data_IF_963925763290
#
_entry.id   IF_963925763290
#
_cell.length_a   1.000
_cell.length_b   1.000
_cell.length_c   1.000
_cell.angle_alpha   90.00
_cell.angle_beta   90.00
_cell.angle_gamma   90.00
#
_symmetry.space_group_name_H-M   'P 1'
#
loop_
_entity.id
_entity.type
_entity.pdbx_description
1 polymer ?
#
# COMPACT_ATOMS: atom_id res chain seq x y z
N UNK A 1 -9.42 71.41 -44.20
CA UNK A 1 -10.19 70.22 -44.52
C UNK A 1 -10.74 69.58 -43.13
N UNK A 2 -12.16 69.51 -43.72
CA UNK A 2 -13.01 68.78 -42.37
C UNK A 2 -12.64 67.65 -42.38
N UNK A 3 -12.50 66.46 -41.42
CA UNK A 3 -12.56 65.12 -40.92
C UNK A 3 -14.18 64.63 -41.69
N UNK A 4 -14.04 63.74 -42.36
CA UNK A 4 -15.31 63.13 -42.46
C UNK A 4 -16.20 62.66 -41.25
N UNK A 5 -15.55 62.07 -39.96
CA UNK A 5 -15.37 61.69 -38.86
C UNK A 5 -14.46 62.65 -37.75
N UNK A 6 -15.34 63.32 -37.06
CA UNK A 6 -14.69 63.53 -35.74
C UNK A 6 -13.70 63.16 -34.55
N UNK A 7 -13.96 61.97 -34.67
CA UNK A 7 -13.53 60.66 -34.05
C UNK A 7 -12.19 60.01 -34.37
N UNK A 8 -12.29 59.09 -35.37
CA UNK A 8 -11.81 58.94 -36.12
C UNK A 8 -10.90 59.15 -37.43
N UNK A 9 -9.51 58.54 -37.82
CA UNK A 9 -8.84 59.27 -38.85
C UNK A 9 -8.51 57.97 -39.65
N UNK A 10 -9.60 57.10 -40.22
CA UNK A 10 -9.41 56.15 -40.94
C UNK A 10 -9.19 54.91 -39.65
N UNK A 11 -7.91 54.10 -39.05
CA UNK A 11 -7.65 53.33 -37.75
C UNK A 11 -7.22 53.98 -36.77
N UNK A 12 -6.92 55.28 -36.50
CA UNK A 12 -6.04 55.67 -35.85
C UNK A 12 -7.36 56.54 -35.27
N UNK A 13 -7.34 57.12 -33.75
CA UNK A 13 -8.08 58.25 -33.09
C UNK A 13 -7.50 59.36 -32.84
N UNK A 14 -8.59 60.52 -33.89
CA UNK A 14 -7.82 62.39 -33.89
C UNK A 14 -7.63 63.03 -32.33
N UNK A 15 -8.98 62.60 -31.21
CA UNK A 15 -8.60 62.67 -30.18
C UNK A 15 -7.72 61.77 -29.10
N UNK A 16 -7.32 62.57 -27.61
CA UNK A 16 -6.39 61.80 -26.77
C UNK A 16 -7.31 60.41 -26.40
N UNK A 17 -8.96 60.83 -26.28
CA UNK A 17 -9.35 59.49 -25.93
C UNK A 17 -11.01 59.68 -26.22
N UNK A 18 -11.90 58.59 -26.13
CA UNK A 18 -12.80 58.76 -26.35
C UNK A 18 -13.71 58.01 -24.72
N UNK A 19 -14.61 59.07 -24.23
CA UNK A 19 -14.86 58.89 -22.84
C UNK A 19 -16.39 58.62 -22.48
N UNK A 20 -17.19 57.99 -21.29
CA UNK A 20 -18.35 58.10 -21.11
C UNK A 20 -18.57 59.71 -20.88
N UNK A 21 -19.96 60.16 -20.96
CA UNK A 21 -20.32 61.41 -20.13
C UNK A 21 -20.00 61.98 -18.51
N UNK A 22 -20.03 60.30 -18.25
CA UNK A 22 -19.28 60.37 -16.62
C UNK A 22 -18.07 59.83 -16.46
N UNK A 23 -17.15 60.05 -17.17
CA UNK A 23 -15.62 59.43 -16.70
C UNK A 23 -15.35 60.10 -15.85
N UNK A 24 -15.00 59.36 -14.73
CA UNK A 24 -13.76 59.79 -13.67
C UNK A 24 -12.72 58.80 -13.20
N UNK A 25 -11.50 59.22 -13.65
CA UNK A 25 -10.65 58.54 -13.41
C UNK A 25 -10.55 57.34 -12.06
N UNK A 26 -10.92 56.40 -11.92
CA UNK A 26 -11.04 55.04 -11.01
C UNK A 26 -12.06 55.44 -10.11
N UNK A 27 -13.15 55.56 -11.02
CA UNK A 27 -14.28 55.63 -9.83
C UNK A 27 -15.74 55.64 -11.12
N UNK A 28 -15.63 56.18 -11.76
CA UNK A 28 -16.80 55.98 -12.83
C UNK A 28 -16.53 55.82 -14.01
N UNK A 29 -17.68 55.30 -15.17
CA UNK A 29 -17.55 55.31 -16.74
C UNK A 29 -16.66 54.78 -17.28
N UNK A 30 -15.94 55.24 -18.13
CA UNK A 30 -15.32 54.55 -19.03
C UNK A 30 -14.59 55.54 -20.02
N UNK A 31 -12.70 55.19 -20.25
CA UNK A 31 -12.43 56.31 -21.69
C UNK A 31 -11.69 54.77 -22.55
N UNK A 32 -11.20 55.20 -23.68
CA UNK A 32 -10.27 54.00 -24.17
C UNK A 32 -9.33 55.57 -24.85
N UNK A 33 -7.98 55.61 -24.63
CA UNK A 33 -7.27 56.64 -25.02
C UNK A 33 -6.08 56.21 -26.13
N UNK A 34 -6.10 57.20 -26.96
CA UNK A 34 -4.88 57.01 -28.44
C UNK A 34 -4.23 56.16 -28.01
N UNK A 35 -3.50 55.73 -26.84
CA UNK A 35 -2.40 55.20 -26.41
C UNK A 35 -2.40 53.38 -26.77
N UNK A 36 -4.03 52.79 -26.66
CA UNK A 36 -4.63 52.03 -26.22
C UNK A 36 -5.14 51.61 -24.89
N UNK A 37 -4.53 52.19 -23.82
CA UNK A 37 -5.40 51.68 -22.60
C UNK A 37 -6.65 52.29 -22.83
N UNK A 38 -7.13 51.55 -21.71
CA UNK A 38 -8.81 51.79 -21.68
C UNK A 38 -8.84 51.22 -19.76
N UNK A 39 -9.50 52.21 -19.89
CA UNK A 39 -10.97 52.16 -18.19
C UNK A 39 -12.03 52.05 -18.46
N UNK A 40 -12.48 51.15 -18.17
CA UNK A 40 -14.29 50.54 -17.64
C UNK A 40 -14.12 50.33 -15.72
N UNK A 41 -15.61 51.46 -15.61
CA UNK A 41 -16.09 51.21 -13.87
C UNK A 41 -16.80 49.43 -13.76
N UNK A 42 -17.26 49.83 -15.57
CA UNK A 42 -18.00 48.22 -15.07
C UNK A 42 -17.86 47.75 -17.14
N UNK A 43 -17.77 46.55 -16.91
CA UNK A 43 -16.92 45.66 -18.33
C UNK A 43 -18.36 44.16 -18.59
N UNK A 44 -19.09 44.25 -19.44
CA UNK A 44 -19.74 43.65 -19.57
C UNK A 44 -19.02 43.16 -21.61
N UNK A 45 -18.44 42.04 -22.02
CA UNK A 45 -18.25 41.44 -23.09
C UNK A 45 -19.47 40.26 -23.36
N UNK A 46 -19.87 40.61 -24.66
CA UNK A 46 -20.64 39.63 -25.67
C UNK A 46 -20.20 39.43 -26.59
N UNK A 47 -20.87 37.84 -27.05
CA UNK A 47 -20.50 37.81 -28.43
C UNK A 47 -22.19 37.63 -29.32
N UNK A 48 -21.90 38.36 -30.60
CA UNK A 48 -23.15 38.20 -30.99
C UNK A 48 -22.93 37.01 -32.29
N UNK A 49 -22.47 36.53 -32.21
CA UNK A 49 -22.60 35.22 -32.84
C UNK A 49 -22.72 33.87 -32.89
N UNK A 50 -23.20 33.85 -31.41
CA UNK A 50 -23.16 33.32 -30.11
C UNK A 50 -22.01 32.07 -30.16
N UNK A 51 -20.72 32.22 -30.51
CA UNK A 51 -19.90 31.73 -30.44
C UNK A 51 -18.85 31.66 -28.92
N UNK A 52 -19.32 31.75 -27.77
CA UNK A 52 -19.34 32.04 -26.88
C UNK A 52 -18.45 33.36 -26.47
N UNK A 53 -18.24 34.28 -25.31
CA UNK A 53 -17.60 35.46 -25.23
C UNK A 53 -16.28 34.89 -25.35
N UNK A 54 -15.07 35.15 -25.77
CA UNK A 54 -13.64 34.59 -25.86
C UNK A 54 -13.06 36.33 -25.52
N UNK A 55 -12.09 35.87 -24.27
CA UNK A 55 -10.81 37.07 -24.59
C UNK A 55 -9.58 36.43 -25.05
N UNK A 56 -9.00 36.47 -26.52
CA UNK A 56 -7.85 35.95 -27.15
C UNK A 56 -6.78 36.91 -26.31
N UNK A 57 -5.36 36.24 -25.76
CA UNK A 57 -4.36 37.14 -25.44
C UNK A 57 -3.28 36.70 -26.74
N UNK A 58 -3.26 37.54 -27.90
CA UNK A 58 -2.37 36.87 -28.65
C UNK A 58 -1.02 37.39 -28.00
N UNK A 59 -0.43 37.86 -26.76
CA UNK A 59 0.51 38.40 -26.29
C UNK A 59 0.28 38.87 -24.77
N UNK A 60 1.17 39.02 -23.61
CA UNK A 60 0.73 39.27 -22.50
C UNK A 60 -0.23 38.81 -21.40
N UNK A 61 -0.60 39.17 -21.06
CA UNK A 61 -2.02 38.42 -19.11
C UNK A 61 -2.81 39.52 -19.43
N UNK A 62 -3.95 38.71 -18.64
CA UNK A 62 -4.68 39.18 -17.83
C UNK A 62 -4.80 38.84 -16.45
N UNK A 63 -4.33 39.95 -15.94
CA UNK A 63 -4.85 40.26 -14.47
C UNK A 63 -5.53 40.96 -13.74
N UNK A 64 -6.46 40.11 -12.73
CA UNK A 64 -6.87 40.42 -11.54
C UNK A 64 -6.30 40.69 -10.23
N UNK A 65 -6.40 42.05 -9.68
CA UNK A 65 -6.18 42.93 -8.94
C UNK A 65 -7.37 42.87 -7.25
N UNK A 66 -7.30 42.72 -6.37
CA UNK A 66 -8.12 43.12 -5.46
C UNK A 66 -8.06 44.60 -4.97
N UNK A 67 -9.06 45.22 -4.18
CA UNK A 67 -9.08 46.33 -3.86
C UNK A 67 -7.72 46.96 -3.42
N UNK A 68 -6.81 46.19 -2.67
CA UNK A 68 -5.50 46.73 -2.17
C UNK A 68 -4.30 46.65 -3.23
N UNK A 69 -4.72 46.09 -4.49
CA UNK A 69 -3.30 46.25 -5.45
C UNK A 69 -3.03 44.80 -5.46
N UNK A 70 -3.10 43.87 -4.53
CA UNK A 70 -2.66 42.59 -4.62
C UNK A 70 -3.03 41.44 -5.40
N UNK A 71 -2.75 41.03 -6.71
CA UNK A 71 -2.92 39.72 -7.57
C UNK A 71 -3.26 39.14 -7.33
N UNK A 72 -4.58 38.63 -7.45
CA UNK A 72 -5.51 37.60 -7.22
C UNK A 72 -5.05 36.17 -8.29
N UNK A 73 -5.36 36.93 -9.43
CA UNK A 73 -5.67 36.02 -10.50
C UNK A 73 -4.94 36.28 -11.83
N UNK A 74 -4.16 35.55 -12.58
CA UNK A 74 -3.34 35.86 -13.80
C UNK A 74 -3.94 34.50 -15.29
N UNK A 75 -4.49 35.38 -16.04
CA UNK A 75 -3.95 34.07 -17.73
C UNK A 75 -3.16 34.49 -18.33
N UNK A 76 -1.95 33.82 -18.54
CA UNK A 76 -1.20 34.36 -18.77
C UNK A 76 -0.32 33.76 -20.82
N UNK A 77 -0.56 34.26 -21.34
CA UNK A 77 0.22 33.66 -22.79
C UNK A 77 1.83 33.18 -22.91
N UNK A 78 2.31 33.51 -22.10
CA UNK A 78 3.59 33.07 -21.70
C UNK A 78 3.54 31.09 -21.21
N UNK A 79 2.70 30.98 -19.90
CA UNK A 79 1.94 29.89 -19.28
C UNK A 79 0.81 29.83 -19.51
N UNK A 80 0.25 28.99 -20.61
CA UNK A 80 -0.74 28.79 -20.56
C UNK A 80 -1.53 27.72 -19.65
N UNK A 81 -2.13 28.76 -18.86
CA UNK A 81 -3.10 28.21 -17.31
C UNK A 81 -3.34 29.34 -16.67
N UNK A 82 -3.85 28.68 -15.91
CA UNK A 82 -4.53 29.89 -14.57
C UNK A 82 -3.88 30.03 -14.02
N UNK A 83 -2.86 31.07 -12.83
CA UNK A 83 -2.33 31.28 -11.54
C UNK A 83 -3.52 31.68 -10.78
N UNK A 84 -3.65 31.45 -9.85
CA UNK A 84 -4.60 31.90 -8.58
C UNK A 84 -3.12 31.89 -7.51
N UNK A 85 -3.07 33.51 -7.28
CA UNK A 85 -2.24 33.88 -6.32
C UNK A 85 -1.77 34.75 -6.99
N UNK A 86 -0.27 35.45 -5.89
CA UNK A 86 0.88 36.37 -6.54
C UNK A 86 1.84 35.36 -7.61
N UNK A 87 2.52 35.76 -8.52
CA UNK A 87 3.42 35.43 -9.71
C UNK A 87 4.78 34.88 -9.18
N UNK A 88 4.69 35.66 -7.51
CA UNK A 88 6.10 34.75 -7.01
C UNK A 88 5.78 33.71 -6.22
N UNK A 89 4.71 34.26 -5.57
CA UNK A 89 3.97 32.84 -4.67
C UNK A 89 2.54 32.18 -4.88
N UNK A 90 2.32 31.22 -6.24
CA UNK A 90 1.16 31.07 -6.60
C UNK A 90 0.50 29.73 -5.49
N UNK A 91 -0.77 30.47 -5.48
CA UNK A 91 -1.63 29.20 -4.34
C UNK A 91 -1.98 28.06 -4.95
N UNK A 92 -2.77 28.21 -6.70
CA UNK A 92 -2.86 26.97 -7.21
C UNK A 92 -2.44 27.44 -8.73
N UNK A 93 -1.65 26.29 -9.46
CA UNK A 93 -1.60 26.49 -10.94
C UNK A 93 -2.33 25.52 -11.47
N UNK A 94 -3.39 25.96 -12.24
CA UNK A 94 -3.88 25.29 -13.61
C UNK A 94 -3.19 25.11 -15.13
N UNK A 95 -2.56 24.87 -15.81
CA UNK A 95 -2.24 24.64 -16.47
C UNK A 95 -1.75 23.45 -17.72
N UNK A 96 -1.29 23.74 -18.76
CA UNK A 96 -1.17 22.60 -19.48
C UNK A 96 0.64 22.62 -19.30
N UNK A 97 0.64 21.41 -19.18
CA UNK A 97 2.59 21.33 -19.68
C UNK A 97 2.70 20.96 -20.56
N UNK A 98 4.31 20.88 -20.71
CA UNK A 98 4.93 19.71 -22.29
C UNK A 98 4.39 18.71 -22.37
N UNK A 99 3.67 18.82 -23.94
CA UNK A 99 3.10 17.21 -24.00
C UNK A 99 1.49 16.87 -23.89
N UNK A 100 0.88 18.51 -23.73
CA UNK A 100 -0.40 18.01 -23.29
C UNK A 100 -1.22 17.62 -22.11
N UNK A 101 -0.18 17.59 -21.23
CA UNK A 101 -1.08 17.22 -19.94
C UNK A 101 -1.22 18.30 -18.90
N UNK A 102 -2.49 17.89 -18.70
CA UNK A 102 -2.90 19.03 -17.88
C UNK A 102 -2.82 19.28 -16.21
N UNK A 103 -2.17 19.61 -15.31
CA UNK A 103 -1.73 19.88 -14.46
C UNK A 103 -2.49 20.89 -13.62
N UNK A 104 -2.32 20.17 -12.03
CA UNK A 104 -3.29 21.10 -10.95
C UNK A 104 -2.14 21.69 -10.21
N UNK A 105 -0.91 22.12 -9.50
CA UNK A 105 -0.25 21.99 -8.66
C UNK A 105 -0.76 22.85 -7.62
N UNK A 106 -0.35 22.81 -6.27
CA UNK A 106 -0.55 23.69 -5.12
C UNK A 106 0.73 24.09 -4.69
N UNK A 107 1.99 24.95 -4.97
CA UNK A 107 2.89 25.27 -4.61
C UNK A 107 2.91 25.58 -2.93
N UNK A 108 3.95 24.92 -2.36
CA UNK A 108 4.03 25.24 -0.44
C UNK A 108 4.51 26.48 -1.11
N UNK A 109 3.89 27.38 -0.02
CA UNK A 109 3.98 28.90 0.28
C UNK A 109 4.82 28.93 1.31
N UNK A 110 6.07 28.21 1.56
CA UNK A 110 7.03 27.75 2.88
C UNK A 110 7.65 28.91 2.45
N UNK A 111 8.52 29.97 3.18
CA UNK A 111 9.52 30.89 2.78
C UNK A 111 10.34 29.94 3.16
N UNK A 112 10.76 28.69 2.94
CA UNK A 112 12.18 28.29 3.09
C UNK A 112 12.12 27.16 1.95
N UNK A 113 13.25 28.00 0.67
CA UNK A 113 13.13 27.82 -0.87
C UNK A 113 13.43 26.48 -1.20
N UNK A 114 12.50 24.73 -0.28
CA UNK A 114 13.09 23.94 -1.10
C UNK A 114 11.88 22.79 -0.70
N UNK A 115 10.52 23.27 -0.04
CA UNK A 115 9.83 22.87 0.54
C UNK A 115 8.81 22.44 -0.41
N UNK A 116 8.76 21.83 -1.26
CA UNK A 116 7.08 21.49 -2.21
C UNK A 116 6.39 20.10 -1.31
N UNK A 117 5.14 20.86 -1.56
CA UNK A 117 3.99 20.46 -0.79
C UNK A 117 3.08 20.00 -2.61
N UNK A 118 3.49 19.13 -3.28
CA UNK A 118 2.41 19.23 -4.45
C UNK A 118 1.47 17.98 -4.57
N UNK A 119 0.50 18.32 -4.61
CA UNK A 119 -1.32 17.37 -5.17
C UNK A 119 -0.74 17.94 -6.38
N UNK A 120 -0.22 16.11 -7.57
CA UNK A 120 -0.39 16.41 -9.03
C UNK A 120 -1.29 15.63 -8.85
N UNK A 121 -2.24 16.15 -9.89
CA UNK A 121 -3.37 15.04 -10.96
C UNK A 121 -3.08 14.99 -12.27
N UNK A 122 -2.36 13.80 -12.76
CA UNK A 122 -2.70 14.00 -14.16
C UNK A 122 -3.09 12.81 -14.75
N UNK A 123 -3.91 13.32 -15.75
CA UNK A 123 -4.11 12.26 -16.87
C UNK A 123 -2.86 12.12 -18.14
N UNK A 124 -2.59 11.14 -17.85
CA UNK A 124 -1.06 10.99 -19.14
C UNK A 124 -2.01 10.61 -20.47
N UNK A 125 -1.56 10.58 -21.43
CA UNK A 125 -1.74 10.36 -23.11
C UNK A 125 -3.32 9.98 -23.14
N UNK A 126 -4.52 10.66 -23.42
CA UNK A 126 -5.53 10.54 -23.44
C UNK A 126 -5.70 10.29 -25.29
N UNK A 127 -6.16 9.22 -25.51
CA UNK A 127 -6.51 8.21 -26.52
C UNK A 127 -5.20 7.20 -26.88
N UNK A 128 -4.18 6.85 -26.14
CA UNK A 128 -3.56 5.50 -26.09
C UNK A 128 -3.91 5.04 -25.07
N UNK A 129 -3.82 3.39 -25.73
CA UNK A 129 -3.36 2.32 -24.68
C UNK A 129 -2.40 2.77 -23.49
N UNK A 130 -2.16 3.00 -22.44
CA UNK A 130 -1.51 3.20 -21.45
C UNK A 130 -1.67 4.68 -20.91
N UNK A 131 -3.40 5.10 -20.41
CA UNK A 131 -4.07 5.76 -19.80
C UNK A 131 -3.67 5.77 -18.05
N UNK A 132 -2.53 6.61 -17.49
CA UNK A 132 -2.81 6.47 -16.05
C UNK A 132 -2.79 7.63 -15.75
N UNK A 133 -4.06 7.51 -14.38
CA UNK A 133 -4.43 8.87 -13.12
C UNK A 133 -2.98 8.54 -12.21
N UNK A 134 -2.41 9.40 -12.01
CA UNK A 134 -1.80 9.43 -11.12
C UNK A 134 -2.19 10.36 -10.17
N UNK A 135 -2.30 9.95 -8.44
CA UNK A 135 -2.27 10.81 -7.47
C UNK A 135 -1.14 10.70 -7.03
N UNK A 136 -0.60 11.71 -6.72
CA UNK A 136 0.51 12.10 -5.92
C UNK A 136 0.43 12.69 -4.73
N UNK A 137 0.65 12.41 -3.12
CA UNK A 137 0.40 13.73 -2.41
C UNK A 137 2.18 13.84 -2.23
N UNK A 138 2.74 14.84 -2.11
CA UNK A 138 4.15 14.96 -1.23
C UNK A 138 4.04 15.83 0.12
N UNK A 139 4.43 15.17 0.83
CA UNK A 139 4.86 15.63 2.12
C UNK A 139 5.98 17.28 2.02
N UNK A 140 5.79 18.15 2.54
CA UNK A 140 6.89 18.65 2.98
C UNK A 140 7.82 18.25 2.95
N UNK A 141 9.13 18.36 2.19
CA UNK A 141 10.57 17.94 2.40
C UNK A 141 10.93 18.20 3.30
N UNK A 142 11.45 17.87 4.88
CA UNK A 142 12.40 18.36 5.44
C UNK A 142 14.22 17.43 4.95
N UNK A 143 14.82 18.59 5.40
CA UNK A 143 15.97 18.15 4.92
C UNK A 143 16.73 17.02 4.68
N UNK A 144 16.54 15.80 3.95
CA UNK A 144 16.78 14.63 3.98
C UNK A 144 16.09 13.90 3.41
N UNK A 145 14.81 14.09 4.00
CA UNK A 145 13.36 12.78 3.97
C UNK A 145 12.43 13.45 2.69
N UNK A 146 12.61 12.42 2.09
CA UNK A 146 11.85 12.51 1.08
C UNK A 146 10.35 11.29 1.59
N UNK A 147 9.54 11.98 2.33
CA UNK A 147 8.14 11.22 2.40
C UNK A 147 7.58 11.40 1.25
N UNK A 148 7.05 10.39 0.62
CA UNK A 148 6.43 10.49 -0.89
C UNK A 148 5.31 9.48 -0.68
N UNK A 149 4.02 9.76 -0.46
CA UNK A 149 2.61 9.31 -0.97
C UNK A 149 2.50 8.72 -2.39
N UNK A 150 2.82 7.92 -3.23
CA UNK A 150 2.97 7.95 -4.61
C UNK A 150 1.70 6.90 -4.64
N UNK A 151 0.33 6.89 -5.12
CA UNK A 151 -0.99 6.26 -5.34
C UNK A 151 -0.95 6.21 -7.10
N UNK A 152 -0.57 5.12 -7.44
CA UNK A 152 -1.13 4.90 -8.58
C UNK A 152 -2.02 4.13 -8.96
N UNK A 153 -3.32 4.78 -9.73
CA UNK A 153 -4.03 4.29 -10.31
C UNK A 153 -3.77 3.82 -11.47
N UNK A 154 -3.33 2.75 -12.30
CA UNK A 154 -3.33 2.38 -13.55
C UNK A 154 -4.34 1.41 -14.24
N UNK A 155 -4.88 1.88 -14.92
CA UNK A 155 -6.28 1.31 -15.46
C UNK A 155 -6.51 0.48 -16.84
N UNK A 156 -5.23 0.35 -17.21
CA UNK A 156 -5.12 -0.65 -18.34
C UNK A 156 -3.78 -0.95 -18.28
N UNK A 157 -3.95 -2.62 -18.60
CA UNK A 157 -2.68 -3.41 -19.21
C UNK A 157 -3.09 -3.41 -20.66
N UNK A 158 -1.80 -3.22 -21.60
CA UNK A 158 -2.12 -3.57 -23.08
C UNK A 158 -2.21 -4.41 -23.64
N UNK A 159 -2.79 -5.74 -22.94
CA UNK A 159 -3.64 -6.84 -23.54
C UNK A 159 -5.16 -6.45 -23.06
N UNK A 160 -5.71 -5.32 -22.64
CA UNK A 160 -7.17 -5.15 -22.75
C UNK A 160 -7.99 -5.83 -21.58
N UNK A 161 -7.24 -6.31 -20.20
CA UNK A 161 -7.94 -6.81 -19.14
C UNK A 161 -8.01 -5.63 -18.40
N UNK A 162 -9.05 -5.38 -17.86
CA UNK A 162 -9.56 -4.14 -16.75
C UNK A 162 -8.83 -4.29 -15.67
N UNK A 163 -7.55 -4.49 -14.98
CA UNK A 163 -6.85 -4.24 -13.76
C UNK A 163 -6.44 -3.25 -13.47
N UNK A 164 -7.18 -2.70 -12.42
CA UNK A 164 -6.74 -1.68 -11.88
C UNK A 164 -5.62 -1.90 -10.99
N UNK A 165 -4.33 -1.57 -10.99
CA UNK A 165 -3.09 -1.66 -10.29
C UNK A 165 -3.37 -0.24 -8.98
N UNK A 166 -3.49 -0.41 -7.98
CA UNK A 166 -2.64 -0.10 -6.71
C UNK A 166 -1.58 -0.11 -6.14
N UNK A 167 -0.88 0.83 -6.28
CA UNK A 167 1.02 0.31 -6.31
C UNK A 167 1.43 1.86 -4.74
N UNK A 168 1.00 1.43 -3.79
CA UNK A 168 1.69 2.11 -2.52
C UNK A 168 2.75 2.35 -2.02
N UNK A 169 2.92 3.05 -2.78
CA UNK A 169 4.82 3.31 -2.05
C UNK A 169 5.04 3.92 -0.99
N UNK A 170 5.72 3.88 0.22
CA UNK A 170 6.20 4.68 0.91
C UNK A 170 7.87 4.74 1.33
N UNK A 171 8.18 5.82 1.10
CA UNK A 171 9.26 6.34 0.57
C UNK A 171 10.17 6.56 2.42
N UNK A 172 10.58 5.89 2.85
CA UNK A 172 11.26 5.67 4.06
C UNK A 172 11.69 4.60 5.05
N UNK A 173 11.73 3.33 4.62
CA UNK A 173 12.10 2.54 4.98
C UNK A 173 11.59 0.93 4.34
N UNK A 174 12.20 0.20 4.15
CA UNK A 174 11.36 -1.52 3.32
C UNK A 174 10.35 -1.39 2.85
N UNK A 175 10.33 -1.26 1.64
CA UNK A 175 9.39 -1.69 0.70
C UNK A 175 8.29 -2.43 1.11
N UNK A 176 7.29 -1.93 1.36
CA UNK A 176 5.78 -2.72 1.58
C UNK A 176 5.03 -2.90 -0.01
N UNK A 177 5.72 -3.41 -0.97
CA UNK A 177 5.24 -3.43 -2.18
C UNK A 177 3.63 -4.52 -2.35
N UNK A 178 2.92 -4.14 -1.94
CA UNK A 178 1.20 -4.78 -2.25
C UNK A 178 0.74 -4.20 -3.81
N UNK A 179 1.38 -5.95 -4.59
CA UNK A 179 0.61 -6.23 -5.75
C UNK A 179 -0.34 -6.99 -5.51
N UNK A 180 -1.42 -6.28 -5.79
CA UNK A 180 -3.34 -7.33 -5.88
C UNK A 180 -3.12 -7.82 -7.09
N UNK A 181 -2.72 -8.70 -8.17
CA UNK A 181 -3.18 -8.95 -9.39
C UNK A 181 -4.53 -9.85 -8.72
N UNK A 182 -5.50 -9.26 -9.58
CA UNK A 182 -7.03 -10.12 -9.07
C UNK A 182 -7.06 -11.36 -10.08
N UNK A 183 -6.43 -11.71 -11.07
CA UNK A 183 -6.26 -12.67 -12.19
C UNK A 183 -5.90 -14.01 -11.40
N UNK A 184 -4.68 -13.79 -10.64
CA UNK A 184 -4.11 -14.97 -9.90
C UNK A 184 -4.21 -14.78 -8.05
N UNK A 185 -5.07 -13.91 -7.55
CA UNK A 185 -4.71 -13.62 -6.00
C UNK A 185 -3.31 -13.80 -5.05
N UNK A 186 -2.36 -13.55 -5.81
CA UNK A 186 -1.11 -13.41 -5.48
C UNK A 186 -0.56 -12.25 -4.96
N UNK A 187 -0.02 -11.99 -3.96
CA UNK A 187 1.06 -10.99 -2.83
C UNK A 187 2.18 -11.69 -2.94
N UNK A 188 3.46 -11.29 -3.80
CA UNK A 188 4.89 -11.74 -3.44
C UNK A 188 5.14 -10.62 -2.74
N UNK A 189 5.68 -11.23 -1.84
CA UNK A 189 6.35 -10.79 -1.21
C UNK A 189 7.67 -11.00 -0.52
N UNK A 190 9.01 -10.45 -0.92
CA UNK A 190 10.64 -10.81 -0.55
C UNK A 190 10.48 -11.27 0.92
N UNK A 191 9.65 -10.83 1.89
CA UNK A 191 9.58 -11.02 3.30
C UNK A 191 8.83 -10.04 4.39
N UNK A 192 7.25 -11.35 4.48
CA UNK A 192 6.49 -10.78 5.45
C UNK A 192 6.77 -10.39 6.94
N UNK A 193 7.56 -9.77 7.97
CA UNK A 193 7.84 -9.01 9.62
C UNK A 193 6.76 -8.93 10.14
N UNK A 194 6.04 -9.53 10.69
CA UNK A 194 5.42 -9.06 11.45
C UNK A 194 6.21 -8.56 13.21
N UNK A 195 6.15 -7.17 13.66
CA UNK A 195 6.77 -6.94 14.87
C UNK A 195 6.02 -6.15 15.59
N UNK A 196 5.42 -6.86 16.31
CA UNK A 196 4.00 -6.24 17.47
C UNK A 196 5.06 -5.40 18.68
N UNK A 197 4.00 -4.42 18.81
CA UNK A 197 4.81 -3.74 20.00
C UNK A 197 5.02 -4.85 21.33
N UNK A 198 5.50 -4.47 22.25
CA UNK A 198 6.16 -5.51 23.81
C UNK A 198 4.81 -6.26 24.44
N UNK A 199 3.71 -6.03 24.30
CA UNK A 199 2.19 -5.84 25.00
C UNK A 199 1.62 -7.16 24.00
N UNK A 200 1.88 -7.05 22.65
CA UNK A 200 1.32 -7.67 21.63
C UNK A 200 1.45 -9.43 20.99
N UNK A 201 0.31 -10.32 21.00
CA UNK A 201 0.97 -11.39 20.33
C UNK A 201 1.18 -11.33 18.76
N UNK A 202 2.23 -11.59 18.10
CA UNK A 202 2.44 -11.56 17.25
C UNK A 202 1.82 -12.38 16.51
N UNK A 203 0.56 -12.63 15.49
CA UNK A 203 -0.26 -13.15 14.70
C UNK A 203 0.14 -13.22 12.96
N UNK A 204 0.21 -13.89 12.44
CA UNK A 204 -0.33 -13.74 11.04
C UNK A 204 -1.28 -14.48 11.07
N UNK A 205 -2.59 -13.66 10.59
CA UNK A 205 -3.69 -14.23 10.67
C UNK A 205 -4.51 -14.22 9.20
N UNK A 206 -4.48 -15.84 8.56
CA UNK A 206 -5.05 -15.93 7.47
C UNK A 206 -7.00 -16.09 7.61
N UNK A 207 -7.76 -15.78 7.12
CA UNK A 207 -8.74 -15.51 7.03
C UNK A 207 -9.10 -15.89 5.47
N UNK A 208 -10.01 -16.99 5.06
CA UNK A 208 -10.33 -17.05 3.70
C UNK A 208 -11.98 -16.89 4.36
N UNK A 209 -12.87 -16.56 2.77
CA UNK A 209 -13.95 -16.44 3.13
C UNK A 209 -14.83 -18.34 3.10
N UNK A 210 -15.75 -18.56 3.46
CA UNK A 210 -16.77 -19.80 3.29
C UNK A 210 -16.44 -20.63 2.10
N UNK A 211 -16.12 -20.01 0.85
CA UNK A 211 -16.16 -20.96 -0.19
C UNK A 211 -14.56 -21.25 -1.16
N UNK A 212 -13.77 -21.23 0.06
CA UNK A 212 -12.27 -20.95 -0.07
C UNK A 212 -12.29 -22.50 -0.40
N UNK A 213 -11.74 -22.85 -0.96
CA UNK A 213 -11.28 -24.75 -1.17
C UNK A 213 -9.52 -24.70 -0.60
N UNK A 214 -8.87 -24.27 -0.99
CA UNK A 214 -7.67 -24.18 -1.18
C UNK A 214 -6.49 -24.25 0.31
N UNK A 215 -5.55 -24.71 0.36
CA UNK A 215 -4.67 -24.18 1.38
C UNK A 215 -5.19 -22.60 2.77
N UNK A 216 -4.90 -22.40 3.68
CA UNK A 216 -4.88 -21.27 4.38
C UNK A 216 -3.48 -20.80 4.36
N UNK A 217 -2.49 -21.69 4.46
CA UNK A 217 -1.25 -21.10 4.76
C UNK A 217 -0.12 -22.73 3.42
N UNK A 218 0.95 -22.21 2.77
CA UNK A 218 1.33 -22.95 1.84
C UNK A 218 3.02 -22.37 1.93
N UNK A 219 3.90 -23.31 2.51
CA UNK A 219 5.38 -22.73 2.14
C UNK A 219 5.90 -23.93 1.23
N UNK A 220 6.43 -23.84 0.04
CA UNK A 220 6.81 -25.06 -0.92
C UNK A 220 8.61 -24.50 -0.99
N UNK A 221 8.75 -25.68 -1.69
CA UNK A 221 10.12 -25.65 -1.81
C UNK A 221 10.31 -26.52 -2.97
N UNK A 222 10.72 -25.99 -4.49
CA UNK A 222 10.44 -26.74 -5.91
C UNK A 222 9.57 -27.52 -5.74
N UNK A 223 8.06 -26.59 -5.90
CA UNK A 223 6.56 -27.07 -6.10
C UNK A 223 6.47 -28.23 -5.01
N UNK A 224 6.68 -28.70 -4.10
CA UNK A 224 6.84 -29.42 -3.08
C UNK A 224 6.38 -29.19 -1.27
N UNK A 225 5.09 -29.14 -1.15
CA UNK A 225 4.94 -28.55 -0.16
C UNK A 225 5.38 -28.99 1.28
N UNK A 226 5.89 -27.74 1.95
CA UNK A 226 6.50 -28.00 3.28
C UNK A 226 5.75 -27.85 4.52
N UNK A 227 5.38 -26.66 4.04
CA UNK A 227 4.06 -26.68 5.67
C UNK A 227 3.07 -25.75 4.42
N UNK A 228 2.01 -26.95 5.26
CA UNK A 228 0.57 -26.55 4.63
C UNK A 228 -0.24 -26.47 6.27
N UNK A 229 -1.29 -25.46 6.08
CA UNK A 229 -2.36 -25.46 6.35
C UNK A 229 -3.61 -25.13 5.69
N UNK A 230 -4.60 -26.56 5.85
CA UNK A 230 -5.63 -26.70 4.92
C UNK A 230 -6.68 -25.53 5.64
N UNK A 231 -8.18 -25.64 4.76
CA UNK A 231 -8.85 -24.96 4.95
C UNK A 231 -9.77 -24.91 6.36
N UNK A 232 -9.75 -26.25 6.84
CA UNK A 232 -10.13 -26.91 8.00
C UNK A 232 -9.19 -26.41 9.80
N UNK A 233 -7.99 -25.94 8.97
CA UNK A 233 -6.92 -25.61 9.87
C UNK A 233 -6.00 -26.58 10.43
N UNK A 234 -5.82 -27.76 9.60
CA UNK A 234 -5.14 -28.59 9.64
C UNK A 234 -3.74 -28.57 9.03
N UNK A 235 -2.81 -28.35 9.90
CA UNK A 235 -1.27 -28.42 9.76
C UNK A 235 -0.72 -30.24 8.76
N UNK A 236 -0.20 -29.90 7.86
CA UNK A 236 0.62 -31.18 7.13
C UNK A 236 1.56 -30.25 6.86
N UNK A 237 3.14 -30.85 7.36
CA UNK A 237 4.42 -30.68 7.04
C UNK A 237 5.31 -31.95 6.59
N UNK A 238 5.46 -31.49 5.42
CA UNK A 238 6.62 -32.86 4.96
C UNK A 238 8.24 -32.52 5.21
N UNK A 239 8.47 -33.50 5.77
CA UNK A 239 9.70 -33.43 6.56
C UNK A 239 9.57 -33.24 7.90
N UNK A 240 10.76 -33.80 8.91
CA UNK A 240 10.67 -33.64 9.83
C UNK A 240 10.33 -32.43 10.37
N UNK A 241 9.14 -31.76 10.97
CA UNK A 241 8.63 -30.80 11.54
C UNK A 241 8.51 -31.54 13.39
N UNK A 242 9.29 -32.73 13.28
CA UNK A 242 10.52 -32.95 14.45
C UNK A 242 11.47 -31.71 14.04
N UNK A 243 11.38 -30.75 14.57
CA UNK A 243 12.60 -30.07 15.44
C UNK A 243 13.74 -31.67 15.46
N UNK A 244 15.05 -31.56 15.11
CA UNK A 244 16.21 -32.68 15.06
C UNK A 244 16.11 -32.60 16.77
N UNK A 245 15.28 -31.91 17.59
CA UNK A 245 15.30 -31.86 19.24
C UNK A 245 13.71 -32.76 19.61
N UNK A 246 12.18 -33.62 18.88
CA UNK A 246 11.15 -33.86 19.22
C UNK A 246 11.42 -35.54 18.62
N UNK A 247 10.53 -36.47 19.18
CA UNK A 247 10.81 -37.84 18.84
C UNK A 247 9.20 -38.04 19.25
N UNK A 248 8.27 -38.43 19.16
CA UNK A 248 6.95 -39.16 19.60
C UNK A 248 6.88 -40.58 19.26
N UNK A 249 5.87 -41.52 19.60
CA UNK A 249 4.98 -42.51 19.49
C UNK A 249 4.92 -43.49 20.19
N UNK A 250 4.61 -44.54 20.27
CA UNK A 250 4.23 -45.70 20.82
C UNK A 250 5.01 -47.00 21.18
N UNK A 251 5.01 -47.37 22.50
CA UNK A 251 5.46 -48.88 22.64
C UNK A 251 4.77 -49.65 23.61
N UNK A 252 5.30 -51.10 23.44
CA UNK A 252 4.28 -51.77 24.06
C UNK A 252 5.31 -53.16 24.83
N UNK A 253 5.15 -52.90 26.08
CA UNK A 253 5.95 -53.48 27.13
C UNK A 253 4.95 -55.12 27.01
N UNK A 254 5.76 -56.24 27.00
CA UNK A 254 4.83 -57.38 26.97
C UNK A 254 4.40 -57.99 28.16
N UNK A 255 3.39 -58.68 28.61
CA UNK A 255 2.76 -59.61 29.50
C UNK A 255 3.98 -59.91 30.46
N UNK A 256 3.82 -60.24 31.34
CA UNK A 256 5.57 -60.96 32.58
C UNK A 256 5.32 -62.59 31.98
N UNK A 257 4.38 -63.19 32.08
CA UNK A 257 4.08 -64.70 31.85
C UNK A 257 4.01 -64.92 33.40
N UNK A 258 3.95 -63.93 34.75
CA UNK A 258 3.53 -64.27 35.96
C UNK A 258 3.96 -63.00 36.65
N UNK A 259 3.05 -62.31 37.65
CA UNK A 259 2.55 -61.49 38.49
C UNK A 259 3.18 -61.39 39.57
N UNK A 260 3.62 -60.89 40.74
CA UNK A 260 4.24 -59.16 39.76
C UNK A 260 5.67 -59.48 39.07
N UNK A 261 6.04 -58.85 38.26
CA UNK A 261 7.54 -58.91 37.55
C UNK A 261 7.84 -58.14 36.60
N UNK A 262 8.69 -57.37 36.55
CA UNK A 262 9.20 -56.30 35.23
C UNK A 262 9.49 -56.77 33.88
N UNK A 263 8.95 -56.31 32.95
CA UNK A 263 9.12 -56.61 31.61
C UNK A 263 10.34 -55.09 30.90
N UNK A 264 10.43 -55.25 29.67
CA UNK A 264 10.95 -54.33 29.07
C UNK A 264 10.78 -54.28 27.78
N UNK A 265 10.69 -52.64 27.11
CA UNK A 265 10.66 -52.65 26.12
C UNK A 265 11.97 -51.49 25.12
N UNK A 266 12.81 -52.32 23.92
CA UNK A 266 13.85 -50.73 23.63
C UNK A 266 12.93 -49.88 22.41
N UNK A 267 13.04 -49.00 22.59
CA UNK A 267 12.54 -47.80 21.81
C UNK A 267 13.72 -47.27 21.12
N UNK A 268 13.92 -47.04 19.67
CA UNK A 268 14.67 -46.87 18.91
C UNK A 268 14.06 -45.66 17.99
N UNK A 269 14.45 -44.71 17.82
CA UNK A 269 14.32 -43.27 17.48
C UNK A 269 14.86 -43.73 15.85
N UNK A 270 14.14 -42.95 14.71
CA UNK A 270 14.13 -43.30 13.52
C UNK A 270 15.63 -42.11 12.92
N UNK A 271 15.77 -41.27 13.77
CA UNK A 271 17.19 -40.43 13.64
C UNK A 271 17.66 -40.38 14.70
N UNK A 272 18.74 -40.14 14.84
CA UNK A 272 19.40 -39.85 16.01
C UNK A 272 19.22 -38.12 16.34
N UNK A 273 19.18 -38.09 17.85
CA UNK A 273 19.47 -36.86 18.53
C UNK A 273 20.39 -36.26 18.29
N UNK A 274 21.19 -35.08 18.54
CA UNK A 274 22.25 -33.99 18.41
C UNK A 274 22.83 -34.57 20.13
N UNK A 275 21.90 -34.64 21.31
CA UNK A 275 22.18 -35.04 22.60
C UNK A 275 20.88 -35.66 23.17
N UNK A 276 20.93 -36.52 24.28
CA UNK A 276 20.92 -37.03 24.93
C UNK A 276 19.25 -36.62 25.29
N UNK A 277 18.14 -36.97 24.99
CA UNK A 277 16.67 -36.06 25.15
C UNK A 277 16.75 -36.55 26.06
N UNK A 278 15.47 -35.92 27.17
CA UNK A 278 14.48 -35.58 27.96
C UNK A 278 13.01 -36.89 27.30
N UNK A 279 12.86 -37.70 28.21
CA UNK A 279 11.70 -38.33 27.52
C UNK A 279 10.84 -38.71 28.68
N UNK A 280 9.63 -38.11 27.96
CA UNK A 280 8.27 -38.08 28.99
C UNK A 280 7.59 -39.76 28.47
N UNK A 281 6.99 -40.34 29.47
CA UNK A 281 6.15 -41.31 29.34
C UNK A 281 4.60 -41.42 29.82
N UNK A 282 3.39 -41.46 29.34
CA UNK A 282 2.07 -41.95 29.65
C UNK A 282 1.84 -43.02 29.36
N UNK A 283 1.50 -44.00 29.98
CA UNK A 283 0.42 -45.45 30.12
C UNK A 283 -0.86 -44.69 29.50
N UNK A 284 -0.76 -45.16 28.08
CA UNK A 284 -1.61 -45.58 27.26
C UNK A 284 -3.28 -46.96 27.31
N UNK A 285 -2.63 -47.83 27.45
CA UNK A 285 -3.79 -49.34 28.18
C UNK A 285 -2.89 -49.38 29.56
N UNK A 286 -3.86 -49.50 30.42
CA UNK A 286 -3.91 -50.63 31.73
C UNK A 286 -4.78 -51.30 31.14
N UNK A 287 -5.07 -52.46 31.47
CA UNK A 287 -6.05 -53.35 31.43
C UNK A 287 -7.20 -52.77 31.77
N UNK A 288 -8.48 -53.51 31.66
CA UNK A 288 -10.00 -53.47 32.28
C UNK A 288 -10.31 -52.65 33.66
N UNK A 289 -9.41 -52.87 34.52
CA UNK A 289 -9.11 -52.80 35.81
C UNK A 289 -7.84 -51.89 36.50
N UNK A 290 -8.39 -50.34 36.19
CA UNK A 290 -7.07 -49.55 36.64
C UNK A 290 -7.26 -49.29 38.27
N UNK A 291 -8.44 -49.69 38.64
CA UNK A 291 -8.58 -49.23 40.17
C UNK A 291 -7.74 -50.31 41.10
N UNK A 292 -7.02 -51.70 40.45
CA UNK A 292 -6.31 -52.29 41.01
C UNK A 292 -5.03 -52.95 40.56
N UNK A 293 -4.92 -52.13 39.64
CA UNK A 293 -3.53 -52.41 39.04
C UNK A 293 -2.01 -51.50 39.39
N UNK A 294 -1.73 -51.64 40.13
CA UNK A 294 0.03 -51.35 40.68
C UNK A 294 0.51 -51.33 39.48
N UNK A 295 1.08 -49.79 38.23
CA UNK A 295 1.73 -49.89 37.20
C UNK A 295 2.99 -48.93 37.81
N UNK A 296 4.19 -49.17 37.66
CA UNK A 296 5.50 -48.26 37.99
C UNK A 296 6.41 -48.75 36.55
N UNK A 297 6.34 -47.51 36.30
CA UNK A 297 7.79 -47.33 34.66
C UNK A 297 8.57 -46.79 35.12
N UNK A 298 9.38 -46.87 34.34
CA UNK A 298 11.02 -46.26 34.30
C UNK A 298 12.07 -46.30 32.72
N UNK A 299 12.22 -45.14 32.48
CA UNK A 299 13.12 -44.73 31.29
C UNK A 299 14.50 -45.14 31.67
N UNK A 300 14.85 -46.21 30.85
CA UNK A 300 16.62 -46.12 31.26
C UNK A 300 17.58 -46.50 30.14
N UNK A 301 18.84 -46.50 30.17
CA UNK A 301 19.47 -46.54 29.00
C UNK A 301 18.91 -45.27 27.93
N UNK A 302 18.89 -44.52 28.16
CA UNK A 302 18.75 -42.59 27.30
C UNK A 302 20.21 -42.88 26.56
N UNK A 303 19.62 -42.69 25.22
CA UNK A 303 21.03 -42.26 24.39
C UNK A 303 20.42 -42.03 23.07
N UNK A 304 21.31 -40.87 22.00
CA UNK A 304 20.87 -40.25 21.27
C UNK A 304 20.24 -41.15 20.30
N UNK A 305 20.19 -42.34 20.19
CA UNK A 305 19.79 -43.44 19.26
C UNK A 305 18.45 -43.45 19.75
N UNK A 306 17.98 -43.93 21.00
CA UNK A 306 16.46 -44.64 22.03
C UNK A 306 16.83 -44.39 23.21
N UNK A 307 15.86 -45.45 23.55
CA UNK A 307 16.25 -45.72 25.22
C UNK A 307 15.40 -46.66 25.72
N UNK A 308 15.12 -47.71 26.78
CA UNK A 308 14.81 -48.90 27.34
C UNK A 308 12.98 -48.27 28.24
N UNK A 309 11.73 -48.65 27.97
CA UNK A 309 10.95 -48.53 29.21
C UNK A 309 10.81 -50.01 30.07
N UNK A 310 11.28 -49.72 31.21
CA UNK A 310 10.93 -50.67 32.48
C UNK A 310 9.18 -50.98 32.82
N UNK A 311 8.91 -51.50 32.73
CA UNK A 311 7.12 -51.54 33.44
C UNK A 311 7.42 -53.38 34.46
N UNK A 312 7.08 -52.48 35.76
CA UNK A 312 6.73 -53.71 36.33
C UNK A 312 5.71 -53.21 36.49
N UNK A 313 4.67 -54.25 37.21
CA UNK A 313 3.06 -54.60 37.22
C UNK A 313 2.78 -55.94 38.16
N UNK A 314 1.84 -55.63 38.47
CA UNK A 314 0.94 -56.89 39.33
C UNK A 314 0.12 -57.55 38.68
N UNK A 315 -0.06 -57.33 37.57
CA UNK A 315 -0.91 -58.38 36.58
C UNK A 315 -0.33 -58.67 35.65
N UNK A 316 -0.73 -59.93 34.67
CA UNK A 316 0.04 -59.98 33.46
C UNK A 316 -0.63 -59.76 32.42
N UNK A 317 -0.67 -58.86 32.36
CA UNK A 317 -1.09 -57.99 31.19
C UNK A 317 0.24 -56.99 30.54
N UNK A 318 -0.14 -57.27 29.42
CA UNK A 318 0.43 -56.12 28.42
C UNK A 318 0.45 -54.39 28.82
N UNK A 319 1.17 -53.33 28.78
CA UNK A 319 1.12 -52.16 28.75
C UNK A 319 1.53 -51.47 27.32
N UNK A 320 0.55 -50.86 26.98
CA UNK A 320 1.12 -49.46 26.36
C UNK A 320 1.67 -47.89 26.44
N UNK A 321 2.53 -47.44 26.25
CA UNK A 321 3.42 -46.41 26.28
C UNK A 321 2.92 -45.37 25.42
N UNK A 322 2.02 -44.56 25.44
CA UNK A 322 2.56 -43.04 24.45
C UNK A 322 4.35 -42.35 25.38
N UNK A 323 5.21 -42.08 24.22
CA UNK A 323 6.18 -41.16 24.37
C UNK A 323 6.46 -40.21 23.93
N UNK A 324 7.01 -39.43 24.19
CA UNK A 324 7.57 -37.98 23.45
C UNK A 324 8.95 -37.89 24.14
N UNK A 325 9.91 -37.94 23.25
CA UNK A 325 11.35 -37.50 23.68
C UNK A 325 11.27 -35.97 22.98
N UNK A 326 12.25 -35.13 23.81
CA UNK A 326 12.73 -33.87 23.34
C UNK A 326 14.30 -33.28 23.82
N UNK A 327 15.28 -32.54 23.61
CA UNK A 327 15.68 -31.66 24.07
C UNK A 327 15.84 -30.04 24.20
#
# INVERSE_FOLDING_TARGET
>A
MAFNNAVVGGTVLLREAIQSPNYQAGLAGWTINQDGTAEFADLEIRSTDGSGNRIELANGSVQLYDSLGDLVAELSASLPGLIVGKDTEPQVMIYSAFGGIGRVEFPANSPNANIRAALTLGVFSAGTPDEVLSFQMQGPSVDGATDRLEMLIDSQTQDGAFDAQWILRLAGGTDALLVCDKTQGFASFGRITTAPPPAATAALYVAADTAHTGALMLAQKNSVDRFRVTEAGTGTFAGSVVAANIASGTAQTPAPGGAPAQTSVAVNFAAAFPAVPVVTLTPNSAAANLNTTNIRFAVTGKTVNGFTINCWRDTNAATNFEWHAHI
#
